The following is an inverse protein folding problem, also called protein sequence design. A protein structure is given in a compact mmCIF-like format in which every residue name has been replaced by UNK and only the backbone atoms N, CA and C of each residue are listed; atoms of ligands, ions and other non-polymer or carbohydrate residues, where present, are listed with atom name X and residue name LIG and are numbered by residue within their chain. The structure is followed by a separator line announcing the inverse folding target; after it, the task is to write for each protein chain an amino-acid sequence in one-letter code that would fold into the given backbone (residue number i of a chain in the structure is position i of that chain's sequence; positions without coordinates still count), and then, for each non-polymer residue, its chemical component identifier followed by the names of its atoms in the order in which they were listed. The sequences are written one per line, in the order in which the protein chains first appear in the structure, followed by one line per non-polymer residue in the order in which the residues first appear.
data_IF_354004903514
#
_entry.id   IF_354004903514
#
_cell.length_a   1.000
_cell.length_b   1.000
_cell.length_c   1.000
_cell.angle_alpha   90.00
_cell.angle_beta   90.00
_cell.angle_gamma   90.00
#
_symmetry.space_group_name_H-M   'P 1'
#
loop_
_entity.id
_entity.type
_entity.pdbx_description
1 polymer ?
#
# COMPACT_ATOMS: atom_id res chain seq x y z
N UNK A 1 -28.65 12.76 -8.48
CA UNK A 1 -26.94 12.84 -8.47
C UNK A 1 -26.42 11.29 -8.54
N UNK A 2 -25.87 10.99 -9.45
CA UNK A 2 -25.26 9.57 -9.40
C UNK A 2 -23.27 10.03 -9.95
N UNK A 3 -23.59 11.21 -10.70
CA UNK A 3 -22.37 11.64 -10.95
C UNK A 3 -21.38 12.27 -9.85
N UNK A 4 -22.02 12.98 -8.87
CA UNK A 4 -21.38 13.22 -7.55
C UNK A 4 -20.25 12.12 -6.59
N UNK A 5 -21.71 10.91 -6.99
CA UNK A 5 -20.70 9.73 -5.67
C UNK A 5 -19.92 8.89 -6.17
N UNK A 6 -19.79 8.81 -7.68
CA UNK A 6 -18.09 8.05 -8.50
C UNK A 6 -17.17 9.15 -8.16
N UNK A 7 -17.30 10.23 -8.44
CA UNK A 7 -16.23 11.31 -8.08
C UNK A 7 -15.80 11.38 -6.33
N UNK A 8 -16.76 11.46 -5.18
CA UNK A 8 -16.61 10.99 -4.48
C UNK A 8 -15.77 9.52 -3.79
N UNK A 9 -16.03 8.62 -4.50
CA UNK A 9 -15.36 7.45 -5.02
C UNK A 9 -13.91 7.12 -5.10
N UNK A 10 -13.55 7.87 -6.59
CA UNK A 10 -12.06 8.35 -6.71
C UNK A 10 -11.67 9.17 -5.54
N UNK A 11 -12.14 10.12 -5.27
CA UNK A 11 -11.13 11.13 -3.82
C UNK A 11 -10.97 9.99 -3.02
N UNK A 12 -11.50 9.57 -2.47
CA UNK A 12 -11.82 8.81 -0.85
C UNK A 12 -10.52 7.50 -1.26
N UNK A 13 -10.79 7.28 -2.18
CA UNK A 13 -10.12 6.01 -2.96
C UNK A 13 -8.25 6.78 -2.97
N UNK A 14 -7.99 7.71 -3.52
CA UNK A 14 -7.24 8.52 -3.80
C UNK A 14 -6.74 8.95 -2.80
N UNK A 15 -7.15 9.51 -2.01
CA UNK A 15 -6.85 10.05 -0.29
C UNK A 15 -6.34 8.53 0.75
N UNK A 16 -7.11 7.13 0.13
CA UNK A 16 -6.46 6.65 0.89
C UNK A 16 -5.54 5.95 0.51
N UNK A 17 -4.93 5.74 -0.85
CA UNK A 17 -3.93 5.27 -1.32
C UNK A 17 -2.64 6.57 -1.13
N UNK A 18 -2.99 7.86 -1.07
CA UNK A 18 -2.16 8.33 -0.60
C UNK A 18 -1.10 8.43 0.45
N UNK A 19 -2.35 8.23 1.40
CA UNK A 19 -2.35 7.85 3.33
C UNK A 19 -1.28 6.44 3.44
N UNK A 20 -1.73 5.91 2.24
CA UNK A 20 -0.31 4.42 2.29
C UNK A 20 1.00 4.59 1.68
N UNK A 21 0.69 5.55 1.40
CA UNK A 21 2.25 6.13 0.43
C UNK A 21 3.00 6.84 1.33
N UNK A 22 2.46 7.74 2.57
CA UNK A 22 3.09 8.44 3.34
C UNK A 22 3.06 7.87 4.48
N UNK A 23 2.65 6.43 4.83
CA UNK A 23 2.95 5.81 5.91
C UNK A 23 4.19 4.80 5.72
N UNK A 24 4.26 4.32 4.43
CA UNK A 24 5.46 3.52 3.78
C UNK A 24 6.81 4.62 4.10
N UNK A 25 6.28 5.67 3.25
CA UNK A 25 7.94 6.16 3.02
C UNK A 25 8.57 6.63 4.43
N UNK A 26 7.43 7.00 5.72
CA UNK A 26 7.55 6.79 7.24
C UNK A 26 8.39 5.98 8.10
N UNK A 27 7.96 4.54 7.50
CA UNK A 27 8.19 3.23 7.75
C UNK A 27 6.62 2.85 8.92
N UNK A 28 6.08 3.71 8.81
CA UNK A 28 4.71 3.20 9.69
C UNK A 28 3.99 2.34 9.40
N UNK A 29 4.84 1.16 9.84
CA UNK A 29 3.60 -0.21 9.03
C UNK A 29 2.64 -0.42 9.79
N UNK A 30 2.44 -0.41 10.96
CA UNK A 30 0.95 -0.28 11.68
C UNK A 30 -0.05 0.14 10.99
N UNK A 31 0.17 1.32 11.12
CA UNK A 31 -1.15 2.61 10.58
C UNK A 31 -0.60 1.97 9.48
N UNK A 32 0.16 1.46 8.30
CA UNK A 32 -0.30 1.32 6.99
C UNK A 32 -1.23 -0.21 6.35
N UNK A 33 -0.75 -0.72 7.54
CA UNK A 33 -1.88 -2.16 7.68
C UNK A 33 -3.19 -2.11 7.79
N UNK A 34 -3.31 -0.93 8.70
CA UNK A 34 -4.65 -0.37 9.32
C UNK A 34 -5.68 -0.14 8.06
N UNK A 35 -4.85 0.74 7.07
CA UNK A 35 -5.48 1.24 5.86
C UNK A 35 -5.77 -0.18 5.09
N UNK A 36 -5.27 -1.10 4.83
CA UNK A 36 -5.53 -1.78 3.79
C UNK A 36 -7.04 -2.50 3.68
N UNK A 37 -7.61 -2.42 4.76
CA UNK A 37 -9.13 -2.89 4.63
C UNK A 37 -10.00 -2.11 3.86
N UNK A 38 -9.71 -0.82 4.36
CA UNK A 38 -10.44 0.51 3.34
C UNK A 38 -9.99 0.51 2.24
N UNK A 39 -9.05 0.24 1.86
CA UNK A 39 -8.46 0.11 0.62
C UNK A 39 -8.98 -0.55 -0.86
N UNK A 40 -9.02 -2.35 0.55
CA UNK A 40 -9.88 -3.34 -0.42
C UNK A 40 -11.06 -3.08 -0.64
N UNK A 41 -11.75 -2.52 0.47
CA UNK A 41 -13.40 -2.18 0.22
C UNK A 41 -13.37 -1.32 -0.79
N UNK A 42 -12.51 0.04 -0.95
CA UNK A 42 -12.93 1.11 -1.91
C UNK A 42 -12.24 0.57 -3.10
N UNK A 43 -11.14 -0.19 -3.84
CA UNK A 43 -10.87 -1.21 -5.11
C UNK A 43 -11.83 -1.90 -5.14
N UNK A 44 -12.77 -3.05 -4.99
CA UNK A 44 -13.70 -3.40 -4.73
C UNK A 44 -14.54 -3.13 -5.39
N UNK A 45 -15.24 -1.38 -4.81
CA UNK A 45 -16.46 -0.43 -5.21
C UNK A 45 -16.35 -0.33 -6.31
N UNK A 46 -14.98 0.33 -6.69
CA UNK A 46 -14.91 0.97 -8.30
C UNK A 46 -14.92 -0.33 -9.18
N UNK A 47 -14.05 -1.25 -8.66
CA UNK A 47 -14.24 -2.43 -10.08
C UNK A 47 -15.58 -3.17 -10.58
N UNK A 48 -16.55 -3.11 -9.64
CA UNK A 48 -18.01 -3.41 -9.52
C UNK A 48 -18.29 -2.36 -10.47
N UNK A 49 -18.70 -1.08 -10.38
CA UNK A 49 -19.32 0.03 -11.15
C UNK A 49 -18.80 -0.09 -12.58
N UNK A 50 -19.64 -0.39 -13.65
CA UNK A 50 -19.42 -0.24 -15.38
C UNK A 50 -19.04 1.13 -15.06
N UNK A 51 -17.80 1.84 -14.98
CA UNK A 51 -17.33 3.11 -14.86
C UNK A 51 -17.14 3.76 -15.46
N UNK A 52 -16.72 3.48 -17.38
CA UNK A 52 -16.14 4.31 -18.26
C UNK A 52 -17.50 4.75 -19.00
N UNK A 53 -18.78 4.31 -18.52
CA UNK A 53 -19.92 4.85 -19.65
C UNK A 53 -20.56 5.60 -18.94
N UNK A 54 -19.98 5.92 -17.38
CA UNK A 54 -20.71 6.48 -16.26
C UNK A 54 -19.80 7.94 -16.03
N UNK A 55 -18.48 7.79 -16.32
CA UNK A 55 -17.86 8.87 -16.75
C UNK A 55 -17.50 9.23 -17.56
N UNK A 56 -17.76 8.79 -18.75
CA UNK A 56 -18.60 9.79 -19.96
C UNK A 56 -19.79 10.27 -19.96
N UNK A 57 -20.83 9.98 -19.43
CA UNK A 57 -21.73 10.86 -19.06
C UNK A 57 -21.81 11.78 -18.08
N UNK A 58 -20.37 12.26 -16.98
CA UNK A 58 -20.59 13.43 -16.58
C UNK A 58 -20.48 14.76 -16.89
N UNK A 59 -20.19 15.47 -16.08
CA UNK A 59 -19.67 17.40 -16.87
C UNK A 59 -17.94 17.23 -16.88
N UNK A 60 -17.35 17.84 -17.94
CA UNK A 60 -16.44 17.82 -18.36
C UNK A 60 -15.03 18.13 -17.40
N UNK A 61 -15.42 18.72 -16.26
CA UNK A 61 -14.49 19.23 -15.15
C UNK A 61 -14.60 17.83 -13.95
N UNK A 62 -15.84 16.76 -13.80
CA UNK A 62 -15.80 16.31 -13.32
C UNK A 62 -14.85 14.99 -13.79
N UNK A 63 -15.00 14.81 -14.78
CA UNK A 63 -14.23 13.20 -15.91
C UNK A 63 -12.87 13.50 -15.85
N UNK A 64 -12.21 15.20 -15.90
CA UNK A 64 -10.69 15.35 -15.46
C UNK A 64 -10.20 14.97 -14.10
N UNK A 65 -11.48 15.72 -13.04
CA UNK A 65 -10.79 15.34 -11.98
C UNK A 65 -10.43 13.57 -11.81
N UNK A 66 -11.45 12.99 -12.03
CA UNK A 66 -11.43 11.28 -11.97
C UNK A 66 -10.44 10.81 -12.69
N UNK A 67 -10.15 11.63 -13.49
CA UNK A 67 -8.92 11.14 -14.26
C UNK A 67 -7.27 11.54 -14.29
N UNK A 68 -7.32 12.91 -13.17
CA UNK A 68 -6.25 12.65 -12.85
C UNK A 68 -6.08 12.01 -11.23
N UNK A 69 -7.60 11.50 -10.47
CA UNK A 69 -7.30 10.95 -9.13
C UNK A 69 -6.87 9.49 -9.75
N UNK A 70 -7.48 8.64 -11.29
CA UNK A 70 -6.96 7.44 -11.59
C UNK A 70 -5.31 7.72 -12.30
N UNK A 71 -4.62 8.78 -12.54
CA UNK A 71 -3.46 8.63 -12.35
C UNK A 71 -2.75 8.96 -11.34
N UNK A 72 -2.98 9.35 -10.04
CA UNK A 72 -2.67 9.79 -8.88
C UNK A 72 -2.17 8.20 -8.29
N UNK A 73 -3.53 7.24 -8.30
CA UNK A 73 -3.52 6.19 -7.50
C UNK A 73 -2.48 5.38 -8.04
N UNK A 74 -2.15 5.01 -9.72
CA UNK A 74 -2.10 4.44 -10.13
C UNK A 74 -0.01 5.07 -9.57
N UNK A 75 -0.11 6.14 -9.55
CA UNK A 75 1.80 6.47 -9.33
C UNK A 75 1.60 6.31 -7.82
N UNK A 76 0.88 6.47 -7.08
CA UNK A 76 1.00 6.06 -5.73
C UNK A 76 1.38 4.44 -5.40
N UNK A 77 0.26 4.00 -6.18
CA UNK A 77 0.54 2.43 -6.05
C UNK A 77 1.67 1.72 -6.88
N UNK A 78 2.69 2.59 -7.89
CA UNK A 78 3.65 1.90 -8.24
C UNK A 78 5.00 1.92 -7.10
N UNK A 79 4.89 3.24 -6.49
CA UNK A 79 5.68 3.68 -5.51
C UNK A 79 5.35 2.79 -4.31
N UNK A 80 4.53 2.43 -4.12
CA UNK A 80 4.49 1.88 -2.61
C UNK A 80 4.79 0.35 -3.27
N UNK A 81 4.54 -0.02 -4.06
CA UNK A 81 5.07 -1.50 -4.40
C UNK A 81 6.24 -1.60 -4.07
N UNK A 82 6.92 -0.79 -4.66
CA UNK A 82 8.72 -0.58 -4.89
C UNK A 82 8.96 -0.53 -3.22
N UNK A 83 8.41 0.26 -2.74
CA UNK A 83 9.05 0.51 -1.33
C UNK A 83 8.62 -0.82 -0.43
N UNK A 84 7.81 -1.60 -0.64
CA UNK A 84 7.17 -2.79 -0.39
C UNK A 84 8.11 -3.84 -0.44
N UNK A 85 8.72 -4.03 -1.81
CA UNK A 85 9.64 -5.03 -2.50
C UNK A 85 10.87 -4.58 -1.58
N UNK A 86 11.30 -3.41 -1.38
CA UNK A 86 12.75 -3.33 -1.00
C UNK A 86 12.68 -3.68 0.92
N UNK A 87 11.66 -2.70 1.30
CA UNK A 87 11.05 -3.28 2.69
C UNK A 87 11.36 -5.12 3.16
N UNK A 88 10.81 -5.40 2.09
CA UNK A 88 10.83 -7.22 2.47
C UNK A 88 12.39 -7.62 2.28
N UNK A 89 13.34 -7.00 1.38
CA UNK A 89 14.48 -7.56 0.58
C UNK A 89 15.22 -7.14 1.96
N UNK A 90 15.05 -6.47 2.75
CA UNK A 90 16.00 -6.09 3.92
C UNK A 90 15.66 -6.55 5.17
N UNK A 91 13.83 -6.89 5.16
CA UNK A 91 13.90 -7.96 6.39
C UNK A 91 13.85 -9.12 6.18
N UNK A 92 14.10 -9.77 5.10
CA UNK A 92 14.78 -10.90 4.69
C UNK A 92 16.28 -10.89 5.38
N UNK A 93 16.77 -10.21 4.68
CA UNK A 93 18.61 -10.35 5.33
C UNK A 93 18.51 -10.04 6.67
N UNK A 94 18.11 -9.46 7.36
CA UNK A 94 17.84 -9.07 8.52
C UNK A 94 17.79 -10.52 9.70
N UNK A 95 16.32 -10.77 9.37
CA UNK A 95 16.18 -12.25 9.50
C UNK A 95 17.44 -13.23 9.39
N UNK A 96 17.50 -13.45 8.50
CA UNK A 96 18.86 -14.64 8.24
C UNK A 96 20.46 -13.83 8.95
N UNK A 97 20.32 -12.48 9.26
CA UNK A 97 21.73 -12.39 9.92
C UNK A 97 21.57 -13.05 11.54
N UNK A 98 20.18 -12.87 11.55
CA UNK A 98 19.62 -12.62 13.18
C UNK A 98 20.04 -13.90 13.50
N UNK A 99 19.25 -15.25 12.77
CA UNK A 99 19.32 -16.72 12.67
C UNK A 99 21.10 -16.83 12.84
N UNK A 100 21.98 -16.34 12.30
CA UNK A 100 23.29 -16.81 11.84
C UNK A 100 23.93 -16.74 13.42
N UNK A 101 23.46 -15.15 13.79
CA UNK A 101 23.86 -14.89 15.29
C UNK A 101 23.37 -15.81 16.69
N UNK A 102 22.24 -16.13 16.41
CA UNK A 102 21.74 -17.12 17.35
C UNK A 102 22.40 -18.59 16.98
N UNK A 103 22.73 -18.41 15.92
CA UNK A 103 23.33 -20.34 16.19
C UNK A 103 24.70 -19.94 15.91
N UNK A 104 25.74 -19.06 16.14
CA UNK A 104 26.94 -19.00 16.91
C UNK A 104 26.93 -18.52 18.17
N UNK A 105 26.22 -17.69 19.10
CA UNK A 105 25.78 -17.38 20.30
C UNK A 105 25.40 -19.05 20.77
N UNK A 106 24.88 -20.04 20.22
CA UNK A 106 24.30 -21.09 21.02
C UNK A 106 25.52 -22.24 20.76
N UNK A 107 26.39 -22.13 19.55
CA UNK A 107 27.75 -22.75 19.60
C UNK A 107 28.68 -22.67 20.59
N UNK A 108 28.78 -21.07 21.15
CA UNK A 108 29.73 -20.63 22.09
C UNK A 108 29.27 -20.88 23.60
N UNK A 109 27.98 -20.68 23.51
CA UNK A 109 27.35 -21.20 24.81
C UNK A 109 27.53 -22.65 25.50
N UNK A 110 27.39 -23.91 24.26
CA UNK A 110 28.10 -25.60 24.09
C UNK A 110 29.51 -25.12 24.50
N UNK A 111 30.15 -24.95 23.43
CA UNK A 111 31.80 -24.91 23.94
C UNK A 111 32.33 -24.48 25.49
N UNK A 112 31.29 -23.11 26.14
CA UNK A 112 31.51 -22.61 27.34
C UNK A 112 31.09 -23.73 28.38
N UNK A 113 29.89 -24.29 28.09
CA UNK A 113 29.68 -25.71 28.85
C UNK A 113 30.28 -26.62 28.83
N UNK A 114 31.65 -27.43 27.67
CA UNK A 114 32.45 -27.88 28.07
C UNK A 114 33.57 -27.80 28.59
N UNK A 115 34.19 -26.49 29.05
CA UNK A 115 34.82 -26.45 29.96
C UNK A 115 34.69 -26.31 31.31
#
# INVERSE_FOLDING_TARGET
MKGSKLLEQYEQFNYVVEQMLINAQNENWDLLLSWQAKYLQLSKGIMLVDDFSKIENMPLQHQDIIRMYIKNILSYQQQLTQLMITRHSQLRELIGKHADYQTKIGSYQKIACLM
#
